data_IF_478264414771
#
_entry.id   IF_478264414771
#
_cell.length_a   1.000
_cell.length_b   1.000
_cell.length_c   1.000
_cell.angle_alpha   90.00
_cell.angle_beta   90.00
_cell.angle_gamma   90.00
#
_symmetry.space_group_name_H-M   'P 1'
#
loop_
_entity.id
_entity.type
_entity.pdbx_description
1 polymer ?
#
# COMPACT_ATOMS: atom_id res chain seq x y z
N UNK A 1 -11.29 9.45 6.31
CA UNK A 1 -10.33 8.70 5.25
C UNK A 1 -10.73 7.72 5.39
N UNK A 2 -10.78 6.82 3.87
CA UNK A 2 -11.59 4.69 4.10
C UNK A 2 -9.77 4.14 3.59
N UNK A 3 -9.53 3.31 4.38
CA UNK A 3 -8.28 2.54 3.57
C UNK A 3 -8.55 2.13 2.14
N UNK A 4 -9.62 2.01 1.73
CA UNK A 4 -9.93 1.63 0.12
C UNK A 4 -10.11 2.66 -0.40
N UNK A 5 -9.41 3.86 0.18
CA UNK A 5 -8.99 5.31 -0.72
C UNK A 5 -7.55 5.17 -1.07
N UNK A 6 -6.56 4.62 0.05
CA UNK A 6 -4.94 4.52 0.16
C UNK A 6 -4.60 3.22 -0.70
N UNK A 7 -5.90 2.20 -0.77
CA UNK A 7 -5.20 1.06 -1.94
C UNK A 7 -5.43 1.39 -3.48
N UNK A 8 -6.65 2.35 -3.58
CA UNK A 8 -6.76 2.57 -5.02
C UNK A 8 -5.76 3.91 -5.50
N UNK A 9 -5.14 4.52 -4.34
CA UNK A 9 -3.74 5.48 -4.78
C UNK A 9 -2.80 4.42 -5.30
N UNK A 10 -2.31 3.49 -4.46
CA UNK A 10 -1.17 2.74 -4.78
C UNK A 10 -1.78 1.74 -6.33
N UNK A 11 -2.76 1.75 -6.42
CA UNK A 11 -3.33 0.72 -7.74
C UNK A 11 -3.84 -0.46 -7.16
N UNK A 12 -4.22 -0.95 -6.06
CA UNK A 12 -4.66 -2.04 -5.75
C UNK A 12 -5.50 -2.51 -5.27
N UNK A 13 -6.36 -3.59 -4.77
CA UNK A 13 -7.41 -3.47 -4.35
C UNK A 13 -7.65 -3.95 -2.99
N UNK A 14 -8.80 -3.71 -2.30
CA UNK A 14 -9.03 -3.22 -1.00
C UNK A 14 -8.94 -4.67 -0.44
N UNK A 15 -8.01 -5.13 0.76
CA UNK A 15 -7.69 -6.16 1.57
C UNK A 15 -6.34 -6.55 0.91
N UNK A 16 -5.42 -6.06 -0.28
CA UNK A 16 -4.28 -6.01 -0.35
C UNK A 16 -3.13 -6.62 0.34
N UNK A 17 -2.20 -7.38 0.36
CA UNK A 17 -1.40 -7.58 1.34
C UNK A 17 -0.53 -6.89 1.83
N UNK A 18 0.51 -6.74 3.09
CA UNK A 18 1.64 -5.47 3.14
C UNK A 18 2.37 -5.83 2.30
N UNK A 19 3.10 -6.98 1.95
CA UNK A 19 3.18 -7.57 0.26
C UNK A 19 3.39 -6.95 -0.70
N UNK A 20 1.88 -6.55 -1.44
CA UNK A 20 1.36 -6.12 -2.87
C UNK A 20 1.55 -4.17 -2.30
N UNK A 21 1.44 -4.24 -0.82
CA UNK A 21 1.54 -2.63 -0.79
C UNK A 21 2.72 -2.07 -0.50
N UNK A 22 3.78 -2.87 -0.08
CA UNK A 22 5.41 -2.93 0.23
C UNK A 22 6.05 -2.46 -1.68
N UNK A 23 5.10 -3.68 -2.72
CA UNK A 23 5.68 -3.75 -4.33
C UNK A 23 5.12 -2.51 -4.98
N UNK A 24 3.86 -2.09 -4.48
CA UNK A 24 3.22 -0.97 -5.49
C UNK A 24 3.87 0.24 -5.22
N UNK A 25 4.21 0.50 -3.51
CA UNK A 25 5.77 1.60 -3.32
C UNK A 25 6.75 1.87 -3.78
N UNK A 26 7.14 0.74 -3.77
CA UNK A 26 8.59 0.90 -4.90
C UNK A 26 8.48 1.15 -6.08
N UNK A 27 7.57 -0.01 -6.90
CA UNK A 27 6.91 0.82 -8.43
C UNK A 27 7.05 1.81 -8.89
N UNK A 28 6.22 2.43 -8.02
CA UNK A 28 5.55 3.84 -8.00
C UNK A 28 6.78 5.08 -7.24
N UNK A 29 7.26 4.77 -6.54
CA UNK A 29 8.68 5.73 -5.94
C UNK A 29 9.15 5.34 -7.60
N UNK A 30 9.56 4.70 -7.86
CA UNK A 30 10.72 4.69 -9.09
C UNK A 30 10.31 5.86 -10.27
N UNK A 31 9.09 5.46 -10.57
CA UNK A 31 7.72 5.83 -11.81
C UNK A 31 7.63 7.76 -11.64
N UNK A 32 7.68 7.88 -10.07
CA UNK A 32 7.82 9.57 -9.87
C UNK A 32 8.82 9.96 -8.46
N UNK A 33 10.41 9.32 -9.28
CA UNK A 33 11.51 9.45 -8.77
C UNK A 33 11.67 10.74 -9.10
N UNK A 34 12.10 11.65 -7.90
CA UNK A 34 12.76 13.17 -8.30
C UNK A 34 13.99 13.48 -9.33
N UNK A 35 15.08 12.17 -9.15
CA UNK A 35 16.15 12.08 -9.73
C UNK A 35 15.88 11.62 -11.82
N UNK A 36 14.19 10.74 -12.13
CA UNK A 36 14.19 10.63 -13.11
C UNK A 36 13.15 11.54 -13.65
N UNK A 37 12.10 12.10 -12.55
CA UNK A 37 11.36 13.45 -12.95
C UNK A 37 12.37 15.14 -12.41
N UNK A 38 12.98 15.24 -12.50
CA UNK A 38 13.37 16.54 -12.31
C UNK A 38 12.12 17.99 -12.94
N UNK A 39 11.74 18.37 -11.78
CA UNK A 39 10.87 19.50 -11.68
C UNK A 39 9.54 19.59 -11.83
N UNK A 40 8.98 18.26 -11.96
CA UNK A 40 6.93 17.32 -12.29
C UNK A 40 6.57 17.92 -10.45
N UNK A 41 5.94 18.99 -10.53
CA UNK A 41 5.50 19.00 -9.77
C UNK A 41 4.44 18.04 -9.02
N UNK A 42 3.62 17.53 -10.19
CA UNK A 42 2.66 16.33 -10.39
C UNK A 42 3.40 14.85 -9.55
N UNK A 43 4.14 14.24 -10.09
CA UNK A 43 5.38 13.32 -9.84
C UNK A 43 5.34 13.68 -8.40
N UNK A 44 5.66 14.81 -7.99
CA UNK A 44 6.19 14.69 -6.38
C UNK A 44 5.20 14.92 -5.46
N UNK A 45 4.02 15.04 -6.08
CA UNK A 45 2.51 15.46 -5.28
C UNK A 45 2.03 13.82 -5.67
N UNK A 46 1.92 13.07 -6.18
CA UNK A 46 1.49 11.34 -6.31
C UNK A 46 2.86 11.04 -5.71
N UNK A 47 3.80 11.23 -5.52
CA UNK A 47 4.99 10.44 -4.27
C UNK A 47 4.69 11.23 -2.92
N UNK A 48 4.09 11.54 -2.27
CA UNK A 48 3.75 12.21 -1.53
C UNK A 48 1.89 11.64 -0.75
N UNK A 49 1.52 11.42 -1.88
CA UNK A 49 -0.02 10.89 -1.92
C UNK A 49 0.25 9.23 -1.56
N UNK A 50 0.98 8.55 -2.46
CA UNK A 50 1.38 7.13 -1.81
C UNK A 50 2.27 7.02 -0.71
N UNK A 51 3.12 7.80 -0.14
CA UNK A 51 4.10 7.75 1.06
C UNK A 51 2.37 7.71 1.91
N UNK A 52 1.86 8.80 1.84
CA UNK A 52 0.72 8.88 3.08
C UNK A 52 -0.22 7.07 3.07
N UNK A 53 -0.17 7.35 1.51
CA UNK A 53 -1.23 6.13 1.48
C UNK A 53 -0.81 4.67 2.15
N UNK A 54 0.57 4.33 2.11
CA UNK A 54 1.59 3.39 2.30
C UNK A 54 1.24 3.73 4.06
N UNK A 55 2.03 4.58 3.77
CA UNK A 55 1.77 4.77 6.02
C UNK A 55 0.45 4.23 6.69
N UNK A 56 -0.31 5.07 6.22
CA UNK A 56 -1.81 4.70 6.76
C UNK A 56 -2.27 3.46 6.40
N UNK A 57 -2.05 2.77 5.38
CA UNK A 57 -1.81 1.43 5.43
C UNK A 57 -0.96 0.41 6.65
N UNK A 58 -0.01 0.90 6.42
CA UNK A 58 1.10 0.21 7.35
C UNK A 58 0.20 0.38 8.95
N UNK A 59 -0.27 1.62 9.16
CA UNK A 59 -0.41 1.71 10.23
C UNK A 59 -1.86 0.73 10.79
N UNK A 60 -2.95 1.00 9.95
CA UNK A 60 -4.01 0.57 9.73
C UNK A 60 -4.27 -0.95 9.68
N UNK A 61 -2.93 -1.28 9.40
CA UNK A 61 -3.15 -3.31 8.99
C UNK A 61 -2.45 -3.48 10.23
N UNK A 62 -2.85 -4.02 11.33
CA UNK A 62 -2.71 -5.01 12.37
C UNK A 62 -2.00 -6.06 12.29
N UNK A 63 -0.84 -6.20 12.95
CA UNK A 63 0.53 -7.85 12.37
C UNK A 63 -0.36 -8.97 12.58
N UNK A 64 -1.79 -8.73 12.80
CA UNK A 64 -2.64 -10.14 12.49
C UNK A 64 -2.64 -10.17 11.08
N UNK A 65 -2.87 -9.53 10.16
CA UNK A 65 -2.84 -9.25 8.62
C UNK A 65 -1.53 -10.18 8.17
N UNK A 66 -0.59 -10.35 8.93
CA UNK A 66 0.85 -11.40 8.37
C UNK A 66 0.43 -12.50 8.37
N UNK A 67 -0.49 -13.01 9.63
CA UNK A 67 -1.01 -14.29 10.43
C UNK A 67 -2.06 -15.15 9.36
N UNK A 68 -3.01 -14.28 8.49
CA UNK A 68 -4.11 -15.18 8.36
C UNK A 68 -4.50 -15.95 7.25
N UNK A 69 -3.11 -16.35 6.75
CA UNK A 69 -3.40 -17.78 6.10
C UNK A 69 -3.19 -19.10 6.82
N UNK A 70 -3.20 -18.64 8.36
CA UNK A 70 -3.01 -20.20 9.02
C UNK A 70 -4.27 -20.70 9.35
N UNK A 71 -5.36 -19.84 9.61
CA UNK A 71 -6.35 -20.70 10.17
C UNK A 71 -6.92 -21.13 9.18
N UNK A 72 -6.67 -22.28 8.52
CA UNK A 72 -7.85 -23.33 8.09
C UNK A 72 -8.40 -24.26 8.94
N UNK A 73 -9.69 -24.48 8.78
CA UNK A 73 -10.67 -25.19 9.55
C UNK A 73 -10.88 -25.14 11.50
N UNK A 74 -11.96 -24.52 11.34
CA UNK A 74 -12.62 -25.48 12.89
C UNK A 74 -13.08 -26.47 12.23
N UNK A 75 -12.47 -27.78 12.40
CA UNK A 75 -13.26 -28.74 12.74
C UNK A 75 -13.61 -29.61 14.39
N UNK A 76 -14.52 -28.55 14.39
CA UNK A 76 -15.49 -29.31 15.51
C UNK A 76 -15.76 -30.65 15.70
N UNK A 77 -15.48 -31.88 16.07
CA UNK A 77 -15.91 -32.99 16.28
C UNK A 77 -14.61 -33.33 17.55
#
# INVERSE_FOLDING_TARGET
MALAHYYRILGLRTGASFGDVKLAYRNLARLYHPDTNPGDQLAKEKFIQVTQAYQALVNALPAEAVAAQRTASPTQT
#
